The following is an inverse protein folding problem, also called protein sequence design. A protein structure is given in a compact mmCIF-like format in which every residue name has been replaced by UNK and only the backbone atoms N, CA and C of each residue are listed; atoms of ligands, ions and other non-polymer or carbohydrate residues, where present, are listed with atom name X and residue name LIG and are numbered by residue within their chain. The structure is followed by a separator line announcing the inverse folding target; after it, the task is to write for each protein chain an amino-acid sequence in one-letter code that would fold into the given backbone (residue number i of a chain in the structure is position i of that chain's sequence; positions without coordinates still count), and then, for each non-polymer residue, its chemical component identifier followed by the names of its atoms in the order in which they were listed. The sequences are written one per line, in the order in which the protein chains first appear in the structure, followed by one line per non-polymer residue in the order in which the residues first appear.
data_IF_083355730345
#
_entry.id   IF_083355730345
#
_cell.length_a   1.000
_cell.length_b   1.000
_cell.length_c   1.000
_cell.angle_alpha   90.00
_cell.angle_beta   90.00
_cell.angle_gamma   90.00
#
_symmetry.space_group_name_H-M   'P 1'
#
loop_
_entity.id
_entity.type
_entity.pdbx_description
1 polymer ?
#
# COMPACT_ATOMS: atom_id res chain seq x y z
N UNK A 1 -12.37 5.41 -2.70
CA UNK A 1 -12.26 4.94 -1.32
C UNK A 1 -12.42 6.10 -0.80
N UNK A 2 -11.82 7.43 -0.93
CA UNK A 2 -11.24 9.13 -0.31
C UNK A 2 -12.36 9.67 -1.16
N UNK A 3 -12.76 9.11 -2.19
CA UNK A 3 -14.25 10.11 -3.30
C UNK A 3 -15.09 10.30 -2.03
N UNK A 4 -15.47 8.82 -1.05
CA UNK A 4 -16.58 9.52 -0.22
C UNK A 4 -16.15 10.08 0.96
N UNK A 5 -15.38 11.34 0.99
CA UNK A 5 -15.18 12.17 1.84
C UNK A 5 -14.17 13.29 1.40
N UNK A 6 -14.15 13.73 0.27
CA UNK A 6 -13.81 14.69 -0.53
C UNK A 6 -13.85 15.00 -1.53
N UNK A 7 -13.94 16.08 -2.12
CA UNK A 7 -14.57 16.41 -3.76
C UNK A 7 -13.32 15.30 -4.48
N UNK A 8 -13.83 14.91 -5.87
CA UNK A 8 -13.46 14.38 -6.73
C UNK A 8 -11.45 14.52 -7.16
N UNK A 9 -11.73 15.82 -7.08
CA UNK A 9 -9.99 16.95 -7.32
C UNK A 9 -9.39 16.25 -6.23
N UNK A 10 -9.76 16.48 -5.15
CA UNK A 10 -9.32 16.18 -3.94
C UNK A 10 -8.89 15.15 -3.43
N UNK A 11 -9.64 14.11 -3.84
CA UNK A 11 -9.53 12.66 -3.91
C UNK A 11 -8.15 12.11 -5.03
N UNK A 12 -8.23 13.07 -6.39
CA UNK A 12 -7.35 13.07 -7.32
C UNK A 12 -5.93 12.92 -6.85
N UNK A 13 -5.94 14.41 -6.28
CA UNK A 13 -4.35 14.83 -6.14
C UNK A 13 -3.99 14.06 -4.64
N UNK A 14 -4.87 13.57 -3.70
CA UNK A 14 -4.36 13.12 -2.66
C UNK A 14 -3.60 11.03 -3.42
N UNK A 15 -4.49 10.74 -4.21
CA UNK A 15 -4.20 9.52 -5.04
C UNK A 15 -2.82 9.81 -5.38
N UNK A 16 -2.43 10.65 -6.14
CA UNK A 16 -1.05 11.80 -6.98
C UNK A 16 0.11 11.34 -6.07
N UNK A 17 -0.59 12.16 -4.98
CA UNK A 17 0.71 12.28 -3.80
C UNK A 17 1.01 10.84 -3.18
N UNK A 18 0.06 9.92 -2.69
CA UNK A 18 0.29 8.46 -2.61
C UNK A 18 1.38 8.13 -3.55
N UNK A 19 0.46 7.98 -5.03
CA UNK A 19 1.27 7.22 -6.04
C UNK A 19 2.65 7.75 -6.40
N UNK A 20 3.39 8.97 -5.88
CA UNK A 20 4.39 9.75 -6.05
C UNK A 20 5.19 9.12 -5.20
N UNK A 21 4.86 9.03 -4.16
CA UNK A 21 5.50 8.72 -2.82
C UNK A 21 6.16 7.25 -2.74
N UNK A 22 5.30 6.53 -3.67
CA UNK A 22 5.59 4.73 -3.66
C UNK A 22 6.68 4.52 -4.62
N UNK A 23 6.41 5.88 -5.92
CA UNK A 23 7.20 5.78 -6.63
C UNK A 23 8.91 6.40 -6.97
N UNK A 24 9.08 6.85 -5.38
CA UNK A 24 10.49 7.80 -5.04
C UNK A 24 10.98 6.76 -4.74
N UNK A 25 11.02 5.45 -4.30
CA UNK A 25 11.67 4.27 -3.84
C UNK A 25 12.08 2.93 -4.22
N UNK A 26 10.73 2.47 -5.19
CA UNK A 26 10.40 1.05 -5.58
C UNK A 26 11.88 0.50 -6.46
N UNK A 27 12.16 -0.46 -5.97
CA UNK A 27 13.06 -1.28 -6.49
C UNK A 27 12.30 -2.29 -7.35
N UNK A 28 11.25 -2.74 -7.85
CA UNK A 28 10.66 -3.40 -8.76
C UNK A 28 9.00 -3.03 -9.17
N UNK A 29 8.30 -2.94 -9.74
CA UNK A 29 7.32 -2.51 -10.51
C UNK A 29 6.74 -3.35 -11.59
N UNK A 30 5.42 -3.76 -11.39
CA UNK A 30 4.81 -4.35 -12.71
C UNK A 30 3.75 -3.68 -12.90
N UNK A 31 3.43 -3.56 -14.12
CA UNK A 31 1.72 -3.48 -14.65
C UNK A 31 1.12 -4.44 -15.56
N UNK A 32 0.08 -4.66 -15.29
CA UNK A 32 -0.94 -5.05 -16.05
C UNK A 32 -1.75 -4.85 -16.46
N UNK A 33 -1.59 -4.69 -17.99
CA UNK A 33 -2.80 -4.00 -19.43
C UNK A 33 -3.65 -5.21 -19.80
N UNK A 34 -4.43 -4.82 -20.27
CA UNK A 34 -5.72 -4.89 -20.49
C UNK A 34 -6.30 -4.17 -21.76
N UNK A 35 -6.18 -4.24 -22.87
CA UNK A 35 -7.03 -3.34 -24.00
C UNK A 35 -6.46 -2.58 -24.19
N UNK A 36 -5.23 -2.22 -24.04
CA UNK A 36 -4.00 -1.32 -24.37
C UNK A 36 -4.64 -0.67 -23.61
N UNK A 37 -4.94 -0.72 -21.69
CA UNK A 37 -5.64 0.02 -20.84
C UNK A 37 -5.08 -0.34 -19.63
N UNK A 38 -3.94 0.47 -18.32
CA UNK A 38 -3.93 -0.14 -17.51
C UNK A 38 -4.80 -0.74 -16.35
N UNK A 39 -4.29 -2.13 -16.34
CA UNK A 39 -5.44 -2.77 -15.59
C UNK A 39 -5.22 -2.64 -13.84
N UNK A 40 -4.06 -2.99 -13.62
CA UNK A 40 -3.55 -2.86 -13.03
C UNK A 40 -2.20 -2.63 -11.95
N UNK A 41 -1.22 -2.59 -11.10
CA UNK A 41 -0.03 -2.07 -11.05
C UNK A 41 0.39 -2.51 -9.48
N UNK A 42 1.46 -3.23 -9.27
CA UNK A 42 2.15 -4.01 -8.11
C UNK A 42 3.76 -3.13 -7.99
N UNK A 43 4.12 -2.52 -6.75
CA UNK A 43 5.20 -1.72 -6.46
C UNK A 43 5.50 -2.78 -5.25
N UNK A 44 7.30 -2.53 -5.14
CA UNK A 44 7.96 -3.17 -4.04
C UNK A 44 9.32 -2.39 -3.99
N UNK A 45 9.39 -2.30 -2.71
CA UNK A 45 10.53 -1.18 -1.97
C UNK A 45 11.35 -2.40 -1.11
N UNK A 46 12.91 -2.74 -1.93
CA UNK A 46 13.74 -3.30 -0.86
C UNK A 46 14.23 -2.85 0.09
N UNK A 47 14.10 -2.48 1.38
CA UNK A 47 14.53 -1.89 2.11
C UNK A 47 15.98 -1.78 2.60
N UNK A 48 16.73 -2.68 1.96
CA UNK A 48 18.39 -2.28 1.56
C UNK A 48 18.78 -2.00 0.74
N UNK A 49 17.71 -1.47 -0.48
CA UNK A 49 18.85 -0.63 -1.35
C UNK A 49 17.70 0.73 -1.70
N UNK A 50 18.60 1.64 -0.79
CA UNK A 50 17.95 3.29 -0.72
C UNK A 50 18.30 4.05 -2.30
N UNK A 51 17.61 3.31 -3.50
CA UNK A 51 17.52 4.23 -4.63
C UNK A 51 16.25 5.74 -4.59
N UNK A 52 16.86 6.81 -4.83
CA UNK A 52 15.95 7.29 -4.39
C UNK A 52 16.23 8.45 -5.56
N UNK A 53 15.11 8.30 -6.70
CA UNK A 53 15.55 9.32 -8.05
C UNK A 53 15.00 10.73 -7.68
N UNK A 54 15.77 11.90 -7.36
CA UNK A 54 15.57 13.17 -7.36
C UNK A 54 14.58 13.69 -8.30
N UNK A 55 14.46 13.73 -9.99
CA UNK A 55 13.22 13.68 -10.22
C UNK A 55 12.33 13.25 -9.53
N UNK A 56 12.11 11.97 -9.31
CA UNK A 56 10.59 11.40 -8.52
C UNK A 56 9.93 12.22 -7.10
N UNK A 57 11.00 12.36 -6.67
CA UNK A 57 11.58 13.17 -5.03
C UNK A 57 10.97 15.14 -5.95
N UNK A 58 10.93 15.29 -6.31
CA UNK A 58 10.87 16.95 -6.87
C UNK A 58 8.98 17.03 -7.32
N UNK A 59 8.90 15.62 -7.95
CA UNK A 59 7.92 15.78 -8.58
C UNK A 59 6.50 15.20 -7.22
N UNK A 60 6.95 14.47 -6.08
CA UNK A 60 6.79 13.76 -5.14
C UNK A 60 6.06 15.91 -4.34
N UNK A 61 7.49 15.94 -3.78
CA UNK A 61 7.31 17.60 -3.75
C UNK A 61 6.25 18.52 -4.12
N UNK A 62 6.21 18.46 -5.59
CA UNK A 62 5.26 19.49 -6.18
C UNK A 62 3.72 18.74 -6.15
N UNK A 63 3.31 17.70 -6.08
CA UNK A 63 1.97 16.66 -5.72
C UNK A 63 1.71 17.15 -4.65
N UNK A 64 2.32 17.07 -3.23
CA UNK A 64 2.25 17.64 -2.03
C UNK A 64 1.14 19.65 -1.99
N UNK A 65 2.16 20.19 -2.33
CA UNK A 65 2.02 21.50 -2.54
C UNK A 65 1.07 21.77 -3.23
N UNK A 66 0.90 21.24 -4.00
CA UNK A 66 -0.82 20.99 -4.97
C UNK A 66 -1.81 20.37 -4.03
N UNK A 67 -1.77 19.54 -3.27
CA UNK A 67 -2.49 19.28 -2.27
C UNK A 67 -2.97 20.17 -1.07
N UNK A 68 -1.90 20.32 -0.61
CA UNK A 68 -2.13 21.34 0.47
C UNK A 68 -2.52 22.97 -0.01
N UNK A 69 -2.56 23.33 -1.22
CA UNK A 69 -3.12 24.69 -1.66
C UNK A 69 -4.31 24.79 -1.56
N UNK A 70 -5.27 23.83 -1.39
CA UNK A 70 -6.79 24.03 -1.24
C UNK A 70 -7.03 23.73 0.44
N UNK A 71 -7.87 24.28 1.15
CA UNK A 71 -8.71 23.75 2.29
C UNK A 71 -8.66 22.46 2.64
N UNK A 72 -9.39 21.57 1.68
CA UNK A 72 -10.28 20.52 1.41
C UNK A 72 -8.50 19.72 1.71
N UNK A 73 -7.62 19.81 0.85
CA UNK A 73 -6.51 19.28 0.31
C UNK A 73 -5.62 19.06 1.90
N UNK A 74 -6.17 20.38 2.94
CA UNK A 74 -5.29 20.04 4.14
C UNK A 74 -5.78 19.70 5.27
N UNK A 75 -7.12 19.13 4.82
CA UNK A 75 -8.24 18.60 6.30
C UNK A 75 -7.92 17.13 5.56
N UNK A 76 -8.11 16.53 4.50
CA UNK A 76 -7.14 15.13 3.88
C UNK A 76 -6.06 14.71 4.35
N UNK A 77 -5.02 15.72 4.06
CA UNK A 77 -3.92 15.62 4.74
C UNK A 77 -3.34 15.02 5.95
N UNK A 78 -4.42 15.38 6.57
CA UNK A 78 -3.91 15.56 8.33
C UNK A 78 -4.85 13.53 8.55
N UNK A 79 -5.49 13.21 7.85
CA UNK A 79 -6.24 12.01 7.89
C UNK A 79 -4.99 11.41 7.34
N UNK A 80 -4.43 11.22 5.84
CA UNK A 80 -3.22 10.65 5.28
C UNK A 80 -2.24 10.44 6.54
N UNK A 81 -1.56 11.71 7.70
CA UNK A 81 -0.72 11.69 8.34
C UNK A 81 -1.04 10.52 9.56
N UNK A 82 -2.45 10.46 9.99
CA UNK A 82 -3.17 9.21 11.13
C UNK A 82 -2.55 8.13 10.53
N UNK A 83 -3.05 8.00 9.31
CA UNK A 83 -2.69 6.59 8.46
C UNK A 83 -1.61 6.07 8.90
N UNK A 84 -0.63 7.01 8.06
CA UNK A 84 1.23 7.22 8.30
C UNK A 84 1.37 6.48 9.81
N UNK A 85 1.24 7.12 10.89
CA UNK A 85 1.16 6.86 11.92
C UNK A 85 0.71 5.53 12.70
N UNK A 86 -0.72 4.78 12.21
CA UNK A 86 -1.09 3.57 12.24
C UNK A 86 -0.22 2.62 11.95
N UNK A 87 0.29 3.46 11.03
CA UNK A 87 0.94 2.00 9.96
C UNK A 87 2.52 1.98 10.74
N UNK A 88 3.20 2.88 11.28
CA UNK A 88 4.73 2.75 11.57
C UNK A 88 4.23 1.94 12.96
N UNK A 89 2.85 2.34 13.60
CA UNK A 89 2.97 2.05 14.82
C UNK A 89 2.24 0.45 15.13
N UNK A 90 1.72 -0.26 13.84
CA UNK A 90 1.83 -1.79 13.72
C UNK A 90 3.28 -2.39 13.51
N UNK A 91 4.14 -1.47 12.45
CA UNK A 91 5.34 -1.67 12.17
C UNK A 91 6.16 -2.02 13.47
N UNK A 92 6.45 -1.01 14.53
CA UNK A 92 6.97 -1.43 15.68
C UNK A 92 6.23 -2.20 16.11
N UNK A 93 5.34 -2.68 16.81
CA UNK A 93 4.22 -3.48 17.38
C UNK A 93 4.80 -5.06 17.25
N UNK A 94 5.33 -5.30 15.86
CA UNK A 94 5.61 -6.82 15.39
C UNK A 94 6.76 -6.76 15.85
N UNK A 95 7.64 -5.78 16.40
CA UNK A 95 9.26 -6.19 17.17
C UNK A 95 10.54 -6.81 15.44
N UNK A 96 10.11 -6.66 14.83
CA UNK A 96 10.31 -7.39 13.24
C UNK A 96 10.92 -6.62 12.39
N UNK A 97 11.94 -6.63 11.64
CA UNK A 97 12.98 -5.59 10.82
C UNK A 97 12.55 -6.35 9.35
N UNK A 98 11.71 -6.05 8.75
CA UNK A 98 11.71 -6.87 7.29
C UNK A 98 12.38 -6.34 6.05
N UNK A 99 13.22 -7.28 5.07
CA UNK A 99 13.78 -6.76 4.40
C UNK A 99 13.04 -5.86 3.16
N UNK A 100 11.90 -6.27 3.05
CA UNK A 100 11.38 -5.72 2.05
C UNK A 100 9.49 -5.63 2.41
N UNK A 101 8.90 -4.18 1.31
CA UNK A 101 7.79 -3.96 1.40
C UNK A 101 6.90 -3.91 0.20
N UNK A 102 5.48 -5.02 0.20
CA UNK A 102 4.93 -4.43 -0.68
C UNK A 102 4.07 -3.18 -0.75
N UNK A 103 4.83 -1.74 -1.47
CA UNK A 103 4.50 -0.28 -1.33
C UNK A 103 3.20 -0.44 -1.94
N UNK A 104 2.95 -1.09 -2.85
CA UNK A 104 1.59 -0.15 -3.81
C UNK A 104 0.96 -1.44 -4.44
N UNK A 105 -0.25 -1.98 -4.13
CA UNK A 105 -0.99 -3.30 -4.98
C UNK A 105 -2.45 -2.37 -5.43
N UNK A 106 -2.68 -2.55 -6.24
CA UNK A 106 -4.24 -1.50 -7.35
C UNK A 106 -4.40 -2.72 -8.21
N UNK A 107 -5.75 -3.47 -8.43
CA UNK A 107 -6.23 -3.70 -9.21
C UNK A 107 -7.60 -2.78 -9.71
N UNK A 108 -7.84 -2.53 -10.86
CA UNK A 108 -8.72 -1.80 -11.10
C UNK A 108 -10.33 -2.32 -10.74
N UNK A 109 -11.31 -1.85 -10.51
CA UNK A 109 -12.64 -2.60 -9.99
C UNK A 109 -13.44 -3.29 -11.32
N UNK A 110 -12.92 -2.82 -12.27
CA UNK A 110 -13.94 -3.90 -12.84
C UNK A 110 -12.82 -4.69 -14.24
N UNK A 111 -11.92 -4.68 -13.54
CA UNK A 111 -11.13 -5.83 -14.20
C UNK A 111 -10.27 -6.57 -12.90
N UNK A 112 -11.26 -6.82 -11.58
CA UNK A 112 -10.91 -8.13 -10.78
C UNK A 112 -11.74 -9.33 -11.05
N UNK A 113 -11.68 -10.06 -10.40
CA UNK A 113 -12.08 -11.52 -10.57
C UNK A 113 -11.43 -12.34 -12.04
N UNK A 114 -10.35 -11.42 -13.10
CA UNK A 114 -9.73 -12.10 -13.91
C UNK A 114 -8.40 -12.68 -13.78
N UNK A 115 -8.25 -12.91 -12.75
CA UNK A 115 -6.33 -13.08 -12.19
C UNK A 115 -5.41 -12.18 -12.32
N UNK A 116 -6.26 -11.35 -12.65
CA UNK A 116 -4.94 -10.48 -12.76
C UNK A 116 -3.89 -10.05 -11.82
N UNK A 117 -4.54 -9.70 -10.32
CA UNK A 117 -3.86 -9.29 -9.13
C UNK A 117 -2.85 -11.11 -8.65
N UNK A 118 -3.35 -12.10 -9.31
CA UNK A 118 -2.73 -13.25 -8.47
C UNK A 118 -1.69 -13.02 -9.33
N UNK A 119 -1.32 -12.80 -10.88
CA UNK A 119 -0.72 -12.44 -11.46
C UNK A 119 0.51 -11.32 -10.97
N UNK A 120 0.45 -10.28 -10.54
CA UNK A 120 1.24 -9.22 -10.14
C UNK A 120 1.54 -9.40 -9.12
N UNK A 121 0.69 -10.42 -8.33
CA UNK A 121 1.60 -10.92 -6.47
C UNK A 121 2.30 -11.77 -6.80
N UNK A 122 2.22 -12.77 -7.82
CA UNK A 122 3.50 -13.98 -8.13
C UNK A 122 4.26 -13.53 -8.63
N UNK A 123 4.39 -12.31 -9.40
CA UNK A 123 5.48 -11.24 -10.35
C UNK A 123 6.29 -10.37 -8.89
N UNK A 124 5.45 -10.32 -8.23
CA UNK A 124 6.48 -9.79 -7.07
C UNK A 124 7.20 -10.67 -6.17
N UNK A 125 6.51 -11.70 -5.74
CA UNK A 125 7.07 -13.07 -5.07
C UNK A 125 8.44 -13.76 -5.83
N UNK A 126 7.99 -13.84 -7.39
CA UNK A 126 9.07 -14.02 -8.21
C UNK A 126 10.60 -12.51 -7.94
N UNK A 127 10.00 -11.59 -7.82
CA UNK A 127 11.12 -10.63 -7.73
C UNK A 127 12.00 -11.07 -6.27
N UNK A 128 11.12 -10.52 -5.09
CA UNK A 128 11.43 -11.08 -3.89
C UNK A 128 12.33 -11.96 -3.83
N UNK A 129 12.20 -13.48 -4.21
CA UNK A 129 12.58 -14.92 -4.50
C UNK A 129 14.54 -14.49 -5.12
N UNK A 130 13.96 -13.68 -6.72
CA UNK A 130 15.37 -13.34 -6.87
C UNK A 130 16.52 -12.50 -6.38
N UNK A 131 16.08 -11.93 -5.51
CA UNK A 131 16.47 -10.59 -4.96
C UNK A 131 17.20 -11.13 -3.51
N UNK A 132 16.48 -12.35 -3.01
CA UNK A 132 17.23 -13.21 -1.75
C UNK A 132 16.61 -12.28 -0.72
N UNK A 133 15.31 -11.95 -0.62
CA UNK A 133 14.55 -11.30 0.03
C UNK A 133 13.60 -12.00 0.86
N UNK A 134 13.92 -12.52 1.79
CA UNK A 134 13.52 -13.75 2.40
C UNK A 134 11.74 -13.49 3.15
N UNK A 135 11.88 -12.21 3.20
CA UNK A 135 10.17 -12.22 4.37
C UNK A 135 9.94 -10.45 3.59
N UNK A 136 8.98 -10.03 3.11
CA UNK A 136 7.87 -9.37 2.87
C UNK A 136 6.88 -8.90 3.94
N UNK A 137 6.96 -7.56 4.03
CA UNK A 137 5.44 -7.22 4.69
C UNK A 137 4.40 -6.34 3.90
N UNK A 138 3.18 -6.12 4.44
CA UNK A 138 2.28 -5.14 3.63
C UNK A 138 1.33 -4.24 4.29
N UNK A 139 1.08 -2.84 4.51
CA UNK A 139 -0.20 -1.99 5.13
C UNK A 139 -1.33 -2.35 4.06
N UNK A 140 -2.73 -2.60 4.60
CA UNK A 140 -3.54 -2.56 4.42
C UNK A 140 -4.96 -2.11 5.14
N UNK A 141 -6.29 -1.86 5.30
CA UNK A 141 -7.18 -1.81 5.71
C UNK A 141 -8.70 -2.53 4.91
N UNK A 142 -9.87 -2.84 6.22
CA UNK A 142 -11.04 -2.90 5.91
C UNK A 142 -11.89 -2.43 4.44
N UNK A 143 -11.28 -1.07 4.21
CA UNK A 143 -11.54 -0.36 2.58
C UNK A 143 -11.57 -1.46 1.18
N UNK A 144 -10.20 -1.96 1.71
CA UNK A 144 -9.53 -3.06 1.01
C UNK A 144 -10.07 -4.44 0.84
N UNK A 145 -9.68 -5.33 -0.39
CA UNK A 145 -9.76 -6.65 -0.41
C UNK A 145 -8.91 -7.66 0.42
N UNK A 146 -8.62 -7.05 2.04
CA UNK A 146 -7.62 -7.82 2.58
C UNK A 146 -7.45 -9.53 2.70
N UNK A 147 -8.74 -9.76 2.10
CA UNK A 147 -8.82 -11.35 2.49
C UNK A 147 -7.98 -12.24 1.05
N UNK A 148 -7.81 -10.85 0.08
CA UNK A 148 -6.97 -11.59 -0.91
C UNK A 148 -5.87 -11.93 -0.26
N UNK A 149 -5.19 -11.08 0.70
CA UNK A 149 -3.91 -11.34 1.18
C UNK A 149 -3.42 -12.79 1.91
N UNK A 150 -4.67 -13.25 2.89
CA UNK A 150 -4.99 -14.31 3.47
C UNK A 150 -4.93 -15.63 3.08
N UNK A 151 -5.93 -15.16 1.40
CA UNK A 151 -5.61 -16.66 0.22
C UNK A 151 -4.53 -16.69 -0.33
N UNK A 152 -3.55 -15.92 -0.32
CA UNK A 152 -2.23 -15.81 -0.77
C UNK A 152 -1.57 -16.24 0.26
N UNK A 153 -1.51 -16.94 1.44
CA UNK A 153 -0.82 -17.35 2.71
C UNK A 153 -0.27 -16.46 3.37
N UNK A 154 -0.64 -15.01 3.42
CA UNK A 154 0.05 -13.95 4.40
C UNK A 154 -0.76 -14.15 5.67
N UNK A 155 0.15 -13.67 7.05
CA UNK A 155 -0.39 -13.71 7.93
C UNK A 155 -0.24 -12.48 8.18
N UNK A 156 -1.70 -11.72 9.37
CA UNK A 156 -1.98 -11.00 9.83
C UNK A 156 -1.08 -10.84 11.03
N UNK A 157 0.20 -9.95 11.23
CA UNK A 157 0.74 -9.43 12.65
C UNK A 157 0.42 -8.39 13.28
N UNK A 158 -0.31 -7.83 12.90
CA UNK A 158 -1.01 -6.49 13.98
C UNK A 158 -2.71 -6.12 13.12
N UNK A 159 -3.45 -5.35 14.07
CA UNK A 159 -4.83 -4.94 14.12
C UNK A 159 -4.61 -3.71 14.64
N UNK A 160 -4.86 -2.58 14.36
CA UNK A 160 -5.38 -1.53 15.09
C UNK A 160 -6.57 -0.31 14.14
N UNK A 161 -7.47 -1.09 15.03
CA UNK A 161 -8.93 0.58 15.04
C UNK A 161 -8.40 1.82 15.32
N UNK A 162 -9.33 2.84 14.35
CA UNK A 162 -8.90 4.34 14.08
C UNK A 162 -10.05 4.51 13.53
N UNK A 163 -10.63 6.26 14.53
CA UNK A 163 -12.32 6.80 14.69
C UNK A 163 -11.82 7.70 13.62
N UNK A 164 -12.22 8.09 12.57
CA UNK A 164 -11.92 9.28 11.58
C UNK A 164 -13.46 9.99 12.07
N UNK A 165 -13.14 11.42 12.23
CA UNK A 165 -14.11 12.29 12.02
C UNK A 165 -13.85 13.08 11.03
N UNK A 166 -15.11 12.28 10.23
CA UNK A 166 -15.28 12.83 9.04
C UNK A 166 -16.99 13.51 8.23
N UNK A 167 -16.72 14.45 8.11
CA UNK A 167 -18.25 15.72 8.09
C UNK A 167 -19.17 15.36 8.69
N UNK A 168 -18.55 15.58 10.20
CA UNK A 168 -19.55 14.95 11.34
C UNK A 168 -19.87 13.57 11.73
N UNK A 169 -19.16 12.72 10.69
CA UNK A 169 -19.66 11.46 11.10
C UNK A 169 -18.37 10.64 11.87
N UNK A 170 -19.00 9.57 12.52
CA UNK A 170 -17.69 8.84 13.06
C UNK A 170 -17.62 7.95 12.19
N UNK A 171 -16.56 7.47 11.48
CA UNK A 171 -16.04 6.26 10.18
C UNK A 171 -15.40 5.34 11.44
N UNK A 172 -15.58 4.29 11.47
CA UNK A 172 -14.48 3.47 12.17
C UNK A 172 -13.85 2.70 10.62
N UNK A 173 -12.65 2.11 11.18
CA UNK A 173 -11.88 1.51 10.18
C UNK A 173 -10.87 0.82 10.81
N UNK A 174 -11.14 -0.52 10.57
CA UNK A 174 -9.47 -1.45 10.95
C UNK A 174 -8.22 -1.59 10.15
N UNK A 175 -7.20 -1.10 10.26
CA UNK A 175 -5.87 -1.31 9.51
C UNK A 175 -5.14 -2.49 9.71
N UNK A 176 -4.05 -3.28 9.39
CA UNK A 176 -4.09 -4.22 9.00
C UNK A 176 -2.33 -3.78 8.94
N UNK A 177 -1.52 -4.66 9.53
CA UNK A 177 0.15 -5.13 8.79
C UNK A 177 -0.05 -6.94 8.56
N UNK A 178 0.50 -6.98 7.48
CA UNK A 178 0.24 -8.34 6.86
C UNK A 178 2.24 -8.65 6.53
N UNK A 179 2.19 -10.03 6.47
CA UNK A 179 3.52 -10.37 6.36
C UNK A 179 3.68 -11.78 5.93
N UNK A 180 4.76 -12.20 5.25
CA UNK A 180 4.62 -13.35 4.83
C UNK A 180 6.47 -13.74 4.24
N UNK A 181 6.86 -14.81 4.51
CA UNK A 181 8.13 -15.85 4.27
C UNK A 181 7.92 -15.83 2.58
N UNK A 182 8.71 -15.31 2.09
CA UNK A 182 8.80 -15.54 0.52
C UNK A 182 9.57 -17.02 -0.08
N UNK A 183 10.05 -17.80 0.71
CA UNK A 183 10.16 -19.58 0.53
C UNK A 183 9.40 -20.04 1.58
N UNK A 184 8.70 -21.08 1.27
CA UNK A 184 7.91 -22.03 1.47
C UNK A 184 8.73 -23.06 2.17
N UNK A 185 9.28 -22.05 3.75
CA UNK A 185 9.24 -23.56 4.73
C UNK A 185 7.59 -23.65 5.54
N UNK A 186 7.44 -25.30 4.98
CA UNK A 186 6.52 -26.13 5.33
C UNK A 186 6.11 -25.57 6.65
N UNK A 187 4.39 -24.77 6.70
CA UNK A 187 3.29 -24.39 7.11
C UNK A 187 3.62 -24.48 8.95
N UNK A 188 4.16 -23.58 9.48
CA UNK A 188 4.80 -23.56 11.29
C UNK A 188 3.82 -22.04 11.31
N UNK A 189 2.83 -22.99 11.50
CA UNK A 189 1.54 -21.99 12.10
C UNK A 189 1.11 -20.20 12.06
N UNK A 190 0.62 -19.52 11.44
CA UNK A 190 0.17 -18.18 11.82
C UNK A 190 -0.30 -18.07 13.31
N UNK A 191 0.77 -18.59 14.69
CA UNK A 191 0.16 -18.68 16.21
C UNK A 191 -0.52 -16.74 16.13
N UNK A 192 -1.81 -16.55 16.35
CA UNK A 192 -2.12 -15.36 17.29
C UNK A 192 -1.76 -15.12 18.67
#
# INVERSE_FOLDING_TARGET
HYDEFSSPETASRLAEVFLRSCLTNYTFSQVAVLDGTAAGIILVKNNKDHRCALSARFQQILSIVKLYASKEGRAVSQIFQNVNEIDEQLLRGCKKTYPAELALFAVRSSCQGKGIGKKLFHSALAYLKQQGLDEFYLFTDTSCNYGFYEHQGMCRRGQREHLFQINGQTVSMNFFLYDRATVFHDAAGCNF
#
